data_IF_066880134799
#
_entry.id   IF_066880134799
#
_cell.length_a   1.000
_cell.length_b   1.000
_cell.length_c   1.000
_cell.angle_alpha   90.00
_cell.angle_beta   90.00
_cell.angle_gamma   90.00
#
_symmetry.space_group_name_H-M   'P 1'
#
loop_
_entity.id
_entity.type
_entity.pdbx_description
1 polymer ?
#
# COMPACT_ATOMS: atom_id res chain seq x y z
N UNK A 1 -31.17 41.95 11.96
CA UNK A 1 -30.40 41.89 10.96
C UNK A 1 -29.11 42.29 10.62
N UNK A 2 -28.28 41.66 9.64
CA UNK A 2 -27.30 41.82 9.49
C UNK A 2 -25.66 41.14 10.40
N UNK A 3 -25.62 40.49 10.93
CA UNK A 3 -24.50 40.25 11.28
C UNK A 3 -24.38 38.29 11.00
N UNK A 4 -24.62 37.67 9.48
CA UNK A 4 -24.24 36.27 9.23
C UNK A 4 -23.49 36.22 8.64
N UNK A 5 -22.90 37.16 7.69
CA UNK A 5 -21.69 36.81 6.45
C UNK A 5 -20.86 37.70 6.93
N UNK A 6 -19.64 37.02 6.44
CA UNK A 6 -18.19 37.05 6.85
C UNK A 6 -17.51 36.61 7.96
N UNK A 7 -17.20 35.15 7.74
CA UNK A 7 -16.38 34.14 8.65
C UNK A 7 -15.66 32.94 7.16
N UNK A 8 -15.32 33.98 5.92
CA UNK A 8 -14.58 32.79 5.09
C UNK A 8 -12.80 33.57 6.08
N UNK A 9 -12.75 32.46 7.08
CA UNK A 9 -11.74 32.64 7.46
C UNK A 9 -10.46 32.18 6.47
N UNK A 10 -9.93 32.46 5.65
CA UNK A 10 -8.36 33.30 5.36
C UNK A 10 -7.62 32.25 6.23
N UNK A 11 -7.42 30.73 5.67
CA UNK A 11 -6.58 30.06 6.99
C UNK A 11 -5.02 30.29 7.01
N UNK A 12 -4.83 31.16 8.50
CA UNK A 12 -3.88 31.60 8.80
C UNK A 12 -2.86 30.58 8.32
N UNK A 13 -1.40 30.59 7.99
CA UNK A 13 -0.65 30.09 7.14
C UNK A 13 0.09 29.28 8.82
N UNK A 14 -0.25 28.36 9.38
CA UNK A 14 0.10 27.78 10.32
C UNK A 14 -0.85 26.67 11.01
N UNK A 15 -1.54 26.52 10.84
CA UNK A 15 -2.74 25.00 11.11
C UNK A 15 -3.24 24.07 10.10
N UNK A 16 -2.20 22.63 10.13
CA UNK A 16 -2.38 21.88 9.50
C UNK A 16 -3.68 21.70 9.66
N UNK A 17 -4.77 21.10 8.26
CA UNK A 17 -5.87 20.22 8.65
C UNK A 17 -5.71 19.62 9.04
N UNK A 18 -6.85 18.51 9.57
CA UNK A 18 -6.97 17.67 10.54
C UNK A 18 -8.07 16.73 10.02
N UNK A 19 -7.89 15.24 10.53
CA UNK A 19 -9.18 14.58 10.22
C UNK A 19 -10.21 14.72 10.79
N UNK A 20 -11.70 14.98 10.63
CA UNK A 20 -13.09 15.29 10.49
C UNK A 20 -13.23 14.22 12.51
N UNK A 21 -12.66 12.70 11.97
CA UNK A 21 -13.10 11.96 13.29
C UNK A 21 -11.82 11.03 13.33
N UNK A 22 -11.63 10.27 14.52
CA UNK A 22 -10.85 8.79 14.27
C UNK A 22 -11.29 7.83 13.46
N UNK A 23 -12.12 7.90 13.32
CA UNK A 23 -12.61 6.37 11.97
C UNK A 23 -12.06 7.48 10.86
N UNK A 24 -11.96 8.24 10.64
CA UNK A 24 -11.37 8.69 9.31
C UNK A 24 -9.40 8.68 9.02
N UNK A 25 -9.32 8.98 10.01
CA UNK A 25 -8.09 8.39 10.91
C UNK A 25 -7.79 7.35 10.24
N UNK A 26 -8.54 6.13 11.17
CA UNK A 26 -7.93 4.45 10.84
C UNK A 26 -8.21 4.19 9.51
N UNK A 27 -8.85 4.47 8.81
CA UNK A 27 -9.66 3.85 7.38
C UNK A 27 -8.51 4.62 6.63
N UNK A 28 -8.28 6.11 6.48
CA UNK A 28 -7.36 6.48 5.68
C UNK A 28 -6.02 5.89 5.92
N UNK A 29 -5.43 5.75 7.43
CA UNK A 29 -4.15 4.60 7.48
C UNK A 29 -4.10 3.52 7.06
N UNK A 30 -4.85 2.69 7.21
CA UNK A 30 -5.36 1.33 6.82
C UNK A 30 -5.41 1.29 5.45
N UNK A 31 -6.16 2.40 4.96
CA UNK A 31 -6.25 2.60 3.18
C UNK A 31 -4.85 2.60 2.47
N UNK A 32 -4.02 3.45 3.00
CA UNK A 32 -2.59 4.05 2.87
C UNK A 32 -2.11 1.96 3.00
N UNK A 33 -1.76 1.30 4.05
CA UNK A 33 -1.31 0.47 4.09
C UNK A 33 -2.32 -0.92 3.44
N UNK A 34 -3.24 -0.49 3.19
CA UNK A 34 -4.09 -1.73 2.48
C UNK A 34 -4.12 -1.41 1.38
N UNK A 35 -3.02 -2.30 0.27
CA UNK A 35 -3.11 -2.07 -0.76
C UNK A 35 -2.54 -3.21 -1.93
N UNK A 36 -1.47 -3.13 -2.83
CA UNK A 36 -1.11 -4.36 -3.82
C UNK A 36 -0.21 -5.21 -2.79
N UNK A 37 0.09 -4.80 -1.66
CA UNK A 37 1.00 -5.21 -0.52
C UNK A 37 -0.15 -6.42 -0.27
N UNK A 38 -1.23 -6.66 0.42
CA UNK A 38 -2.24 -7.19 0.51
C UNK A 38 -2.93 -8.09 -0.30
N UNK A 39 -3.69 -7.69 -1.36
CA UNK A 39 -4.03 -8.41 -2.46
C UNK A 39 -3.41 -8.84 -3.59
N UNK A 40 -2.23 -8.26 -3.57
CA UNK A 40 -1.10 -8.88 -5.04
C UNK A 40 -0.31 -9.57 -4.33
N UNK A 41 0.75 -8.80 -3.32
CA UNK A 41 1.84 -9.61 -3.02
C UNK A 41 1.68 -10.44 -2.05
N UNK A 42 0.90 -10.39 -1.30
CA UNK A 42 1.29 -11.13 0.11
C UNK A 42 0.08 -12.79 -0.81
N UNK A 43 -0.49 -13.05 -1.57
CA UNK A 43 -1.13 -14.12 -2.17
C UNK A 43 -0.02 -14.92 -2.76
N UNK A 44 0.63 -14.59 -3.18
CA UNK A 44 1.79 -14.91 -4.46
C UNK A 44 2.96 -15.33 -3.43
N UNK A 45 3.32 -14.52 -2.64
CA UNK A 45 4.36 -14.39 -1.67
C UNK A 45 4.17 -15.16 -0.83
N UNK A 46 3.38 -15.75 0.02
CA UNK A 46 2.70 -16.70 0.91
C UNK A 46 2.60 -18.10 0.00
N UNK A 47 2.45 -18.13 -1.81
CA UNK A 47 2.38 -19.19 -2.37
C UNK A 47 4.13 -19.69 -2.20
N UNK A 48 4.82 -18.58 -3.23
CA UNK A 48 6.18 -18.89 -2.68
C UNK A 48 6.65 -19.87 -1.61
N UNK A 49 6.50 -19.37 -0.46
CA UNK A 49 7.04 -19.39 0.73
C UNK A 49 6.45 -20.81 1.80
N UNK A 50 5.78 -21.26 0.77
CA UNK A 50 4.95 -22.20 1.54
C UNK A 50 3.80 -22.21 2.33
N UNK A 51 3.28 -21.44 2.49
CA UNK A 51 1.71 -20.87 2.71
C UNK A 51 1.71 -20.59 4.28
N UNK A 52 1.35 -21.46 5.37
CA UNK A 52 0.66 -21.06 6.76
C UNK A 52 1.95 -20.98 7.56
N UNK A 53 3.40 -21.68 7.09
CA UNK A 53 4.63 -21.43 7.58
C UNK A 53 5.11 -20.07 7.48
N UNK A 54 5.06 -19.37 6.13
CA UNK A 54 5.34 -17.96 6.00
C UNK A 54 4.22 -17.19 6.85
N UNK A 55 3.24 -17.18 6.79
CA UNK A 55 1.87 -16.99 7.94
C UNK A 55 2.53 -16.36 9.04
N UNK A 56 2.77 -17.41 9.43
CA UNK A 56 3.14 -17.40 11.19
C UNK A 56 4.84 -16.68 11.28
N UNK A 57 5.58 -16.40 10.64
CA UNK A 57 6.51 -15.76 10.43
C UNK A 57 6.10 -14.67 10.01
N UNK A 58 5.47 -14.48 9.27
CA UNK A 58 4.91 -12.57 8.72
C UNK A 58 4.09 -11.93 10.08
N UNK A 59 3.58 -12.63 10.63
CA UNK A 59 2.65 -12.47 11.85
C UNK A 59 3.54 -12.02 12.95
N UNK A 60 4.79 -12.83 12.96
CA UNK A 60 5.80 -11.97 14.02
C UNK A 60 6.48 -10.82 13.60
N UNK A 61 6.99 -10.88 12.23
CA UNK A 61 7.73 -9.78 11.45
C UNK A 61 6.50 -8.77 12.02
N UNK A 62 5.08 -8.92 11.71
CA UNK A 62 4.29 -7.61 12.06
C UNK A 62 4.03 -7.04 13.71
N UNK A 63 4.31 -8.25 14.37
CA UNK A 63 4.57 -7.83 16.19
C UNK A 63 5.38 -6.83 16.67
N UNK A 64 6.41 -7.53 15.93
CA UNK A 64 7.77 -7.10 16.52
C UNK A 64 8.50 -5.90 15.75
N UNK A 65 8.54 -6.60 14.68
CA UNK A 65 8.98 -4.87 13.50
C UNK A 65 8.16 -4.22 13.47
N UNK A 66 6.72 -4.54 12.57
CA UNK A 66 5.56 -3.35 11.67
C UNK A 66 5.24 -2.60 13.01
N UNK A 67 4.66 -2.78 14.18
CA UNK A 67 4.08 -2.66 15.15
C UNK A 67 4.42 -1.47 15.74
N UNK A 68 5.97 -1.64 16.27
CA UNK A 68 6.96 -0.37 17.05
C UNK A 68 7.33 0.50 15.93
N UNK A 69 7.47 0.10 14.40
CA UNK A 69 8.22 0.97 13.60
C UNK A 69 6.65 2.34 12.98
N UNK A 70 5.85 1.58 13.04
CA UNK A 70 4.22 2.35 12.92
C UNK A 70 4.14 3.16 13.89
N UNK A 71 3.96 2.62 14.91
CA UNK A 71 4.13 3.51 16.35
C UNK A 71 5.12 5.06 16.37
N UNK A 72 6.31 4.90 15.65
CA UNK A 72 7.42 5.68 15.66
C UNK A 72 6.70 6.86 14.90
N UNK A 73 6.66 6.31 13.25
CA UNK A 73 5.94 7.58 12.51
C UNK A 73 4.96 7.77 12.57
N UNK A 74 3.89 7.34 13.33
CA UNK A 74 2.66 8.14 14.05
C UNK A 74 3.08 8.81 14.93
N UNK A 75 4.50 8.73 16.12
CA UNK A 75 4.76 9.94 17.14
C UNK A 75 5.41 10.99 16.63
N UNK A 76 6.35 10.62 15.12
CA UNK A 76 6.81 11.60 14.48
C UNK A 76 6.13 12.69 14.38
N UNK A 77 4.89 12.09 13.26
CA UNK A 77 4.08 12.45 12.39
C UNK A 77 3.18 13.42 13.58
N UNK A 78 2.75 13.10 14.50
CA UNK A 78 2.38 13.91 15.42
C UNK A 78 2.75 14.85 16.53
N UNK A 79 3.83 14.47 17.04
CA UNK A 79 4.77 15.24 17.65
C UNK A 79 5.62 16.82 16.76
N UNK A 80 5.32 16.29 15.98
CA UNK A 80 6.27 17.85 14.66
C UNK A 80 5.01 18.30 14.26
N UNK A 81 3.43 17.58 13.80
CA UNK A 81 2.76 18.44 12.99
C UNK A 81 2.67 18.60 11.71
N UNK A 82 3.92 17.95 11.07
CA UNK A 82 4.73 18.22 9.95
C UNK A 82 4.90 16.77 9.20
N UNK A 83 4.88 16.51 7.93
CA UNK A 83 5.47 15.65 6.88
C UNK A 83 6.62 15.32 7.54
N UNK A 84 7.32 14.07 7.01
CA UNK A 84 9.52 13.79 6.94
C UNK A 84 9.29 15.12 6.19
N UNK A 85 8.97 15.72 5.24
CA UNK A 85 9.86 16.83 4.65
C UNK A 85 10.50 17.78 5.24
N UNK A 86 9.90 18.27 7.04
CA UNK A 86 10.26 18.88 7.85
C UNK A 86 10.57 18.15 9.42
N UNK A 87 9.74 16.90 9.88
CA UNK A 87 9.63 16.55 10.95
C UNK A 87 10.86 16.06 11.89
N UNK A 88 11.71 15.39 11.31
CA UNK A 88 12.84 15.62 11.90
C UNK A 88 13.92 16.07 11.72
N UNK A 89 13.73 17.07 11.49
CA UNK A 89 14.25 18.53 11.23
C UNK A 89 14.17 19.16 12.44
N UNK A 90 13.22 19.69 13.10
CA UNK A 90 12.23 20.12 14.09
C UNK A 90 12.50 19.41 15.21
N UNK A 91 12.26 18.13 15.38
CA UNK A 91 12.13 17.38 16.15
C UNK A 91 13.88 16.68 17.22
N UNK A 92 14.32 16.63 16.14
CA UNK A 92 16.10 16.79 16.27
C UNK A 92 17.13 17.85 16.80
N UNK A 93 17.56 17.32 17.69
CA UNK A 93 18.73 18.56 18.18
C UNK A 93 19.13 19.03 17.34
N UNK A 94 19.72 20.88 17.23
CA UNK A 94 20.47 21.54 16.18
C UNK A 94 21.73 20.74 15.93
N UNK A 95 22.02 21.03 14.69
CA UNK A 95 23.19 20.86 13.59
C UNK A 95 23.47 18.87 13.62
N UNK A 96 22.18 18.30 13.43
CA UNK A 96 22.88 16.89 13.16
C UNK A 96 21.84 16.84 11.69
N UNK A 97 22.14 16.16 11.13
CA UNK A 97 21.60 15.67 9.55
C UNK A 97 20.70 15.16 9.18
N UNK A 98 19.76 14.94 10.02
CA UNK A 98 18.39 14.27 10.43
C UNK A 98 17.61 14.81 8.86
N UNK A 99 17.60 15.90 8.64
CA UNK A 99 16.88 16.52 7.62
C UNK A 99 17.18 16.38 5.99
N UNK A 100 17.78 15.64 6.02
CA UNK A 100 18.62 14.88 4.70
C UNK A 100 17.83 13.64 4.95
N UNK A 101 17.21 12.76 5.44
CA UNK A 101 15.86 11.85 5.56
C UNK A 101 14.59 12.45 4.71
N UNK A 102 14.50 13.16 4.32
CA UNK A 102 13.40 14.20 3.60
C UNK A 102 13.76 13.67 2.52
N UNK A 103 14.67 13.67 1.49
CA UNK A 103 14.71 13.41 0.28
C UNK A 103 14.67 12.18 0.09
N UNK A 104 15.69 11.13 0.88
CA UNK A 104 15.52 9.81 1.05
C UNK A 104 13.89 9.57 1.20
N UNK A 105 12.96 9.66 1.98
CA UNK A 105 11.59 9.71 1.49
C UNK A 105 10.67 10.23 0.34
N UNK A 106 11.18 11.34 0.07
CA UNK A 106 10.50 11.89 -1.34
C UNK A 106 11.13 11.05 -2.51
N UNK A 107 12.39 10.84 -2.98
CA UNK A 107 12.63 9.83 -3.77
C UNK A 107 12.18 8.37 -3.70
N UNK A 108 12.31 7.77 -2.36
CA UNK A 108 11.80 7.32 -2.60
C UNK A 108 10.26 6.18 -2.62
N UNK A 109 9.19 7.80 -2.21
CA UNK A 109 8.12 7.35 -2.68
C UNK A 109 7.78 7.90 -3.65
N UNK A 110 8.40 8.52 -4.77
CA UNK A 110 8.41 8.56 -6.08
C UNK A 110 8.97 7.18 -6.93
N UNK A 111 9.61 6.83 -6.44
CA UNK A 111 9.85 5.62 -6.97
C UNK A 111 8.78 4.01 -6.86
N UNK A 112 8.67 4.15 -5.62
CA UNK A 112 7.20 3.67 -5.68
C UNK A 112 6.15 3.69 -6.44
N UNK A 113 5.80 5.02 -6.55
CA UNK A 113 4.80 5.42 -7.42
C UNK A 113 5.00 5.27 -8.88
N UNK A 114 5.91 5.17 -9.32
CA UNK A 114 6.65 4.61 -10.38
C UNK A 114 5.95 3.99 -11.36
N UNK A 115 5.84 2.77 -10.21
CA UNK A 115 5.18 1.49 -10.58
C UNK A 115 3.99 1.27 -10.12
N UNK A 116 3.70 1.37 -9.05
CA UNK A 116 2.50 1.09 -8.33
C UNK A 116 1.09 1.78 -9.04
N UNK A 117 1.64 3.31 -9.77
CA UNK A 117 0.21 3.36 -10.26
C UNK A 117 0.02 3.09 -11.69
N UNK A 118 0.69 2.48 -12.31
CA UNK A 118 0.87 1.43 -13.39
C UNK A 118 0.12 0.37 -13.00
N UNK A 119 0.16 -0.43 -12.04
CA UNK A 119 -0.26 -1.84 -11.82
C UNK A 119 -1.93 -1.62 -11.04
N UNK A 120 -1.68 -0.22 -10.58
CA UNK A 120 -3.37 0.25 -9.98
C UNK A 120 -4.08 0.23 -11.47
N UNK A 121 -3.76 1.30 -12.75
CA UNK A 121 -4.04 0.88 -13.71
C UNK A 121 -4.89 -0.47 -14.29
N UNK A 122 -3.53 -1.63 -14.27
CA UNK A 122 -3.86 -2.78 -14.61
C UNK A 122 -5.28 -2.98 -13.25
N UNK A 123 -5.18 -3.40 -12.14
CA UNK A 123 -6.49 -3.57 -11.70
C UNK A 123 -8.08 -2.46 -12.22
N UNK A 124 -7.88 -1.47 -12.49
CA UNK A 124 -8.79 -0.82 -12.80
C UNK A 124 -9.03 -1.16 -14.38
N UNK A 125 -8.49 -1.42 -15.03
CA UNK A 125 -8.29 -1.64 -16.82
C UNK A 125 -9.10 -3.38 -16.52
N UNK A 126 -8.78 -4.20 -15.97
CA UNK A 126 -9.18 -5.84 -15.87
C UNK A 126 -11.08 -5.66 -15.01
N UNK A 127 -11.28 -4.26 -14.39
CA UNK A 127 -13.22 -4.17 -13.94
C UNK A 127 -13.88 -4.01 -15.93
N UNK A 128 -13.11 -3.59 -16.47
CA UNK A 128 -13.64 -3.22 -17.83
C UNK A 128 -13.69 -4.48 -18.34
N UNK A 129 -12.35 -4.96 -18.71
CA UNK A 129 -12.26 -6.66 -19.30
C UNK A 129 -13.14 -7.34 -18.99
N UNK A 130 -13.47 -7.65 -17.70
CA UNK A 130 -14.32 -8.80 -17.15
C UNK A 130 -15.44 -8.28 -17.21
N UNK A 131 -15.75 -6.90 -17.35
CA UNK A 131 -17.43 -6.42 -17.13
C UNK A 131 -18.10 -6.61 -18.67
N UNK A 132 -16.90 -6.13 -19.76
CA UNK A 132 -17.69 -6.23 -20.94
C UNK A 132 -17.13 -7.64 -21.97
N UNK A 133 -17.18 -9.17 -20.80
CA UNK A 133 -16.77 -10.46 -21.53
C UNK A 133 -16.46 -10.85 -22.32
N UNK A 134 -14.83 -9.96 -22.66
CA UNK A 134 -13.93 -10.03 -23.57
C UNK A 134 -13.50 -11.71 -22.70
N UNK A 135 -12.92 -11.50 -22.31
CA UNK A 135 -12.47 -12.89 -21.75
C UNK A 135 -13.61 -14.34 -21.07
N UNK A 136 -14.67 -13.96 -21.40
CA UNK A 136 -15.66 -14.66 -20.79
C UNK A 136 -15.53 -16.37 -22.24
N UNK A 137 -15.68 -17.44 -21.76
CA UNK A 137 -15.65 -18.51 -22.56
C UNK A 137 -14.51 -18.93 -22.87
N UNK A 138 -13.19 -17.82 -23.27
CA UNK A 138 -12.05 -17.81 -23.33
C UNK A 138 -11.46 -19.07 -23.20
N UNK A 139 -10.25 -19.61 -24.15
CA UNK A 139 -8.95 -20.62 -23.66
C UNK A 139 -7.95 -19.37 -22.64
N UNK A 140 -7.47 -20.97 -21.80
CA UNK A 140 -6.05 -20.64 -20.94
C UNK A 140 -5.28 -19.77 -21.67
N UNK A 141 -4.69 -19.94 -23.04
CA UNK A 141 -4.01 -18.80 -23.91
C UNK A 141 -4.72 -17.19 -24.28
N UNK A 142 -5.95 -17.65 -24.38
CA UNK A 142 -6.76 -16.09 -24.72
C UNK A 142 -6.53 -15.52 -23.61
N UNK A 143 -6.63 -15.94 -22.22
CA UNK A 143 -6.52 -14.92 -21.20
C UNK A 143 -5.24 -14.46 -21.28
N UNK A 144 -4.13 -15.53 -21.36
CA UNK A 144 -2.53 -14.70 -21.13
C UNK A 144 -2.38 -14.13 -22.29
N UNK A 145 -2.96 -14.38 -23.74
CA UNK A 145 -2.85 -13.21 -24.40
C UNK A 145 -3.32 -11.86 -24.16
N UNK A 146 -4.08 -12.04 -23.67
CA UNK A 146 -4.78 -10.61 -23.08
C UNK A 146 -3.84 -9.97 -22.06
N UNK A 147 -3.76 -10.52 -21.11
CA UNK A 147 -2.32 -9.56 -20.38
C UNK A 147 -1.57 -8.99 -21.08
N UNK A 148 -0.87 -10.17 -21.42
CA UNK A 148 0.44 -10.04 -22.93
C UNK A 148 0.53 -8.84 -23.52
N UNK A 149 -0.94 -9.10 -24.32
CA UNK A 149 -1.23 -7.86 -25.32
C UNK A 149 -1.38 -6.69 -24.39
N UNK A 150 -1.75 -6.28 -23.73
CA UNK A 150 -1.75 -5.25 -22.59
C UNK A 150 -0.91 -4.62 -22.21
N UNK A 151 0.04 -5.40 -21.66
CA UNK A 151 1.87 -4.97 -21.47
C UNK A 151 2.36 -4.40 -22.68
N UNK A 152 2.18 -5.24 -23.82
CA UNK A 152 2.75 -4.70 -25.00
C UNK A 152 2.63 -3.80 -26.01
N UNK A 153 0.89 -2.94 -25.74
CA UNK A 153 1.09 -1.72 -26.00
C UNK A 153 1.20 -1.00 -25.15
N UNK A 154 1.90 0.19 -25.76
CA UNK A 154 2.45 1.53 -24.87
C UNK A 154 1.40 2.47 -24.58
N UNK A 155 0.33 2.69 -25.86
CA UNK A 155 -0.59 3.57 -25.66
C UNK A 155 -1.31 3.21 -24.12
N UNK A 156 -1.96 2.30 -24.30
CA UNK A 156 -2.71 1.73 -23.66
C UNK A 156 -2.29 1.89 -22.31
N UNK A 157 -1.05 1.34 -21.94
CA UNK A 157 -0.43 1.51 -20.85
C UNK A 157 -0.12 2.83 -20.01
N UNK A 158 0.13 3.60 -20.93
CA UNK A 158 0.34 4.72 -20.61
C UNK A 158 -1.30 5.58 -20.35
N UNK A 159 -1.91 5.31 -20.93
CA UNK A 159 -3.29 5.95 -21.11
C UNK A 159 -4.11 5.66 -19.78
N UNK A 160 -4.03 4.14 -19.21
CA UNK A 160 -4.52 3.74 -18.09
C UNK A 160 -3.64 3.89 -16.44
N UNK A 161 -2.05 4.03 -16.34
CA UNK A 161 -1.46 5.03 -16.02
C UNK A 161 -1.97 6.22 -15.25
N UNK A 162 -1.65 7.35 -16.59
CA UNK A 162 -2.13 8.55 -16.52
C UNK A 162 -3.40 9.23 -16.37
N UNK A 163 -4.26 8.14 -16.39
CA UNK A 163 -5.70 8.50 -16.04
C UNK A 163 -5.49 8.09 -13.99
N UNK A 164 -4.98 7.12 -13.88
CA UNK A 164 -4.84 6.50 -12.22
C UNK A 164 -4.20 7.96 -11.70
N UNK A 165 -2.95 8.22 -12.22
CA UNK A 165 -2.48 9.07 -11.36
C UNK A 165 -2.92 10.94 -11.19
N UNK A 166 -3.93 10.95 -12.83
CA UNK A 166 -4.93 12.39 -12.62
C UNK A 166 -6.23 12.38 -11.77
N UNK A 167 -6.57 10.94 -11.94
CA UNK A 167 -7.88 10.73 -10.54
C UNK A 167 -7.13 11.18 -9.14
N UNK A 168 -6.49 10.25 -8.65
CA UNK A 168 -5.94 10.28 -7.59
C UNK A 168 -5.51 12.17 -7.11
N UNK A 169 -4.20 12.70 -7.74
CA UNK A 169 -3.96 13.54 -7.30
C UNK A 169 -5.46 14.65 -7.36
N UNK A 170 -6.30 14.51 -8.73
CA UNK A 170 -7.37 15.28 -8.43
C UNK A 170 -8.38 14.68 -7.02
N UNK A 171 -8.33 13.61 -6.65
CA UNK A 171 -8.61 13.59 -5.01
C UNK A 171 -7.93 14.21 -4.20
N UNK A 172 -6.83 14.29 -4.16
CA UNK A 172 -5.54 15.07 -3.10
C UNK A 172 -5.95 16.54 -3.08
N UNK A 173 -6.67 17.00 -4.48
CA UNK A 173 -6.93 18.35 -4.73
C UNK A 173 -8.12 19.10 -3.98
N UNK A 174 -8.74 17.97 -3.63
CA UNK A 174 -9.96 18.47 -2.35
C UNK A 174 -9.83 18.82 -1.59
N UNK A 175 -8.48 18.63 -0.79
CA UNK A 175 -8.10 18.53 0.44
C UNK A 175 -8.32 17.67 0.99
N UNK A 176 -7.42 17.40 2.42
CA UNK A 176 -8.01 16.04 3.17
C UNK A 176 -9.14 15.60 4.03
N UNK A 177 -10.14 16.14 4.33
CA UNK A 177 -11.32 16.27 4.49
C UNK A 177 -12.30 15.76 3.74
N UNK A 178 -12.22 16.68 2.73
CA UNK A 178 -13.41 16.34 1.64
C UNK A 178 -13.17 15.58 0.59
N UNK A 179 -11.96 14.90 0.28
CA UNK A 179 -10.97 14.69 -0.75
C UNK A 179 -10.78 13.22 -0.10
N UNK A 180 -9.35 13.13 0.74
CA UNK A 180 -8.36 12.20 1.09
C UNK A 180 -9.62 11.37 1.73
N UNK A 181 -10.32 11.75 2.66
CA UNK A 181 -10.79 10.87 3.71
C UNK A 181 -12.14 10.55 4.00
N UNK A 182 -12.63 11.56 2.84
CA UNK A 182 -14.07 11.06 2.47
C UNK A 182 -14.25 10.06 1.54
N UNK A 183 -13.10 10.02 0.21
CA UNK A 183 -13.50 8.95 -0.52
C UNK A 183 -12.72 7.72 0.10
N UNK A 184 -11.86 7.78 0.44
CA UNK A 184 -10.82 6.94 1.03
C UNK A 184 -11.74 5.67 2.60
N UNK A 185 -12.56 6.60 3.00
CA UNK A 185 -13.47 6.15 4.01
C UNK A 185 -14.37 4.83 3.14
N UNK A 186 -15.23 5.84 1.97
CA UNK A 186 -16.63 4.93 1.28
C UNK A 186 -15.46 3.62 0.77
N UNK A 187 -14.39 3.74 0.06
CA UNK A 187 -13.59 3.08 -0.52
C UNK A 187 -13.78 1.56 0.51
N UNK A 188 -12.70 2.57 1.40
CA UNK A 188 -12.53 0.96 2.64
C UNK A 188 -14.14 0.58 3.11
N UNK A 189 -15.07 0.94 3.07
CA UNK A 189 -16.02 -0.19 3.88
C UNK A 189 -16.46 -0.72 2.76
N UNK A 190 -16.56 -0.03 1.41
CA UNK A 190 -16.99 -1.07 0.53
C UNK A 190 -16.43 -2.13 0.15
N UNK A 191 -14.74 -2.27 0.05
CA UNK A 191 -13.56 -3.39 0.38
C UNK A 191 -13.88 -3.92 0.97
N UNK A 192 -13.97 -3.95 2.75
CA UNK A 192 -14.60 -4.87 3.36
C UNK A 192 -16.04 -5.75 3.31
N UNK A 193 -17.01 -4.95 2.72
CA UNK A 193 -18.23 -5.66 2.12
C UNK A 193 -17.88 -6.71 1.33
N UNK A 194 -16.99 -6.20 0.43
CA UNK A 194 -16.96 -7.11 -1.40
C UNK A 194 -15.84 -7.95 -0.63
N UNK A 195 -14.80 -7.93 0.26
CA UNK A 195 -14.02 -8.83 0.86
C UNK A 195 -14.46 -10.14 1.13
N UNK A 196 -15.77 -9.83 2.39
CA UNK A 196 -16.54 -11.05 2.88
C UNK A 196 -17.11 -11.61 2.23
N UNK A 197 -17.85 -10.63 1.04
CA UNK A 197 -18.73 -11.48 0.26
C UNK A 197 -18.14 -12.71 -1.05
N UNK A 198 -16.56 -11.72 -0.98
CA UNK A 198 -16.03 -12.83 -1.80
C UNK A 198 -15.22 -14.51 -1.44
N UNK A 199 -14.79 -14.00 0.29
CA UNK A 199 -14.36 -14.87 1.07
C UNK A 199 -15.35 -15.83 1.46
N UNK A 200 -16.86 -15.57 1.86
CA UNK A 200 -17.32 -16.54 1.98
C UNK A 200 -18.08 -17.57 0.31
N UNK A 201 -17.69 -17.29 -0.87
CA UNK A 201 -17.75 -17.57 -1.78
C UNK A 201 -16.37 -18.63 -1.93
N UNK A 202 -15.59 -18.24 -2.03
CA UNK A 202 -13.99 -19.05 -2.22
C UNK A 202 -14.41 -20.09 -0.92
N UNK A 203 -14.53 -20.19 0.28
CA UNK A 203 -14.43 -21.08 1.01
C UNK A 203 -16.27 -21.96 0.41
N UNK A 204 -16.92 -21.72 -0.16
CA UNK A 204 -18.21 -22.73 -0.85
C UNK A 204 -17.38 -22.84 -1.60
N UNK A 205 -16.59 -23.18 -2.24
CA UNK A 205 -15.90 -23.93 -3.80
C UNK A 205 -15.82 -24.96 -3.00
N UNK A 206 -16.17 -26.22 -4.28
CA UNK A 206 -15.57 -27.71 -4.22
C UNK A 206 -14.47 -27.45 -4.48
N UNK A 207 -13.38 -28.68 -3.50
CA UNK A 207 -12.31 -28.73 -4.17
C UNK A 207 -11.29 -27.72 -3.30
N UNK A 208 -11.52 -26.93 -2.29
CA UNK A 208 -10.58 -25.97 -1.68
C UNK A 208 -9.56 -26.41 -0.81
N UNK A 209 -10.15 -27.78 -0.50
CA UNK A 209 -9.70 -28.36 1.13
C UNK A 209 -8.47 -28.40 1.19
N UNK A 210 -7.58 -28.89 0.14
CA UNK A 210 -6.17 -28.43 -0.11
C UNK A 210 -5.63 -27.17 -0.40
N UNK A 211 -6.30 -25.87 -0.53
CA UNK A 211 -5.81 -25.06 -0.37
C UNK A 211 -5.84 -24.26 0.65
N UNK A 212 -7.38 -24.55 1.57
CA UNK A 212 -7.34 -24.56 2.95
C UNK A 212 -6.04 -24.78 4.01
N UNK A 213 -4.99 -26.41 3.52
CA UNK A 213 -4.60 -27.11 4.55
C UNK A 213 -3.21 -26.48 4.11
N UNK A 214 -2.75 -25.81 2.89
CA UNK A 214 -1.41 -25.32 2.61
C UNK A 214 -1.55 -23.69 3.17
N UNK A 215 -2.76 -23.04 3.05
CA UNK A 215 -3.24 -21.76 3.73
C UNK A 215 -3.29 -21.53 5.35
N UNK A 216 -3.67 -23.10 6.07
CA UNK A 216 -3.83 -22.86 7.49
C UNK A 216 -3.24 -23.58 8.37
N UNK A 217 -2.44 -24.96 7.55
CA UNK A 217 -1.85 -25.80 8.32
C UNK A 217 -0.48 -25.45 8.19
N UNK A 218 0.60 -25.04 9.17
CA UNK A 218 2.34 -25.01 8.86
C UNK A 218 2.54 -25.98 8.76
N UNK A 219 3.74 -26.23 7.91
CA UNK A 219 4.37 -27.45 7.34
C UNK A 219 6.19 -27.04 7.48
N UNK A 220 6.95 -27.26 8.39
CA UNK A 220 8.24 -27.55 8.23
C UNK A 220 8.84 -27.45 7.14
N UNK A 221 8.56 -28.49 6.44
CA UNK A 221 8.90 -29.12 5.64
C UNK A 221 9.18 -28.36 4.33
N UNK A 222 8.08 -27.54 4.10
CA UNK A 222 7.70 -26.40 2.80
C UNK A 222 8.99 -25.33 3.29
N UNK A 223 9.07 -24.84 4.44
CA UNK A 223 10.06 -24.33 4.74
C UNK A 223 11.53 -24.18 4.75
N UNK A 224 11.68 -25.65 4.80
CA UNK A 224 13.23 -26.40 4.39
C UNK A 224 13.31 -26.20 3.11
N UNK A 225 12.14 -26.62 1.97
CA UNK A 225 12.38 -26.87 0.75
C UNK A 225 12.71 -25.44 0.03
N UNK A 226 11.60 -24.39 0.59
CA UNK A 226 12.26 -22.78 0.16
C UNK A 226 13.27 -22.48 0.68
N UNK A 227 14.07 -22.27 2.04
CA UNK A 227 15.38 -22.29 2.78
C UNK A 227 14.79 -20.87 3.77
N UNK A 228 14.69 -21.42 5.06
CA UNK A 228 14.62 -20.75 6.46
C UNK A 228 14.99 -18.95 5.81
N UNK A 229 16.44 -18.54 5.90
CA UNK A 229 16.67 -17.77 5.21
C UNK A 229 15.67 -16.17 4.37
N UNK A 230 15.37 -17.21 3.42
CA UNK A 230 14.27 -16.75 2.26
C UNK A 230 12.90 -16.36 2.90
N UNK A 231 12.05 -17.43 3.80
CA UNK A 231 10.98 -17.26 4.65
C UNK A 231 10.68 -16.20 5.67
N UNK A 232 12.07 -15.91 6.11
CA UNK A 232 12.35 -14.94 6.78
C UNK A 232 12.74 -13.37 6.23
N UNK A 233 13.48 -13.53 5.48
CA UNK A 233 13.70 -12.14 4.51
C UNK A 233 12.05 -11.71 3.64
N UNK A 234 11.72 -12.93 3.21
CA UNK A 234 10.41 -12.46 2.21
C UNK A 234 8.98 -12.04 3.39
N UNK A 235 9.37 -12.17 4.77
CA UNK A 235 7.97 -11.76 5.51
C UNK A 235 8.08 -10.80 5.94
N UNK A 236 10.04 -10.45 6.40
CA UNK A 236 9.96 -9.48 7.16
C UNK A 236 9.88 -8.32 6.04
N UNK A 237 10.26 -8.06 4.90
CA UNK A 237 10.42 -6.91 3.81
C UNK A 237 8.79 -6.80 3.26
N UNK A 238 7.79 -7.99 3.70
CA UNK A 238 6.77 -7.94 2.90
C UNK A 238 5.37 -7.28 4.38
N UNK A 239 6.35 -7.90 5.78
CA UNK A 239 5.71 -7.24 6.78
C UNK A 239 5.95 -5.38 6.64
N UNK A 240 7.11 -4.69 5.83
CA UNK A 240 7.80 -3.48 6.22
C UNK A 240 6.89 -2.72 4.97
N UNK A 241 6.49 -3.45 3.43
CA UNK A 241 5.65 -3.06 2.50
C UNK A 241 4.43 -3.24 2.83
N UNK A 242 3.34 -4.16 3.48
CA UNK A 242 2.35 -4.03 3.72
C UNK A 242 1.73 -3.00 4.69
N UNK A 243 2.57 -2.68 5.66
CA UNK A 243 2.10 -1.16 6.74
C UNK A 243 2.34 0.13 6.17
N UNK A 244 3.37 0.17 4.45
CA UNK A 244 3.69 1.10 4.11
C UNK A 244 4.21 2.22 4.65
N UNK A 245 5.74 1.22 5.39
CA UNK A 245 6.59 1.86 7.07
C UNK A 245 8.04 1.99 6.38
N UNK A 246 8.73 2.71 6.54
CA UNK A 246 9.98 3.46 6.20
C UNK A 246 10.15 4.47 5.50
N UNK A 247 9.02 5.34 5.02
CA UNK A 247 8.99 6.69 3.67
C UNK A 247 8.30 7.38 4.35
N UNK A 248 7.92 7.42 5.27
CA UNK A 248 6.69 8.71 6.43
C UNK A 248 5.48 8.51 5.99
N UNK A 249 4.62 7.30 4.83
CA UNK A 249 3.38 7.62 4.74
C UNK A 249 2.56 7.64 5.59
N UNK A 250 2.97 6.88 7.01
CA UNK A 250 2.28 6.71 8.11
C UNK A 250 2.30 7.97 8.96
N UNK A 251 3.50 8.33 8.40
CA UNK A 251 4.08 9.67 9.46
C UNK A 251 3.03 10.90 9.30
N UNK A 252 2.89 11.10 7.80
CA UNK A 252 1.73 12.06 7.53
C UNK A 252 0.46 12.14 8.29
N UNK A 253 0.03 10.75 8.35
CA UNK A 253 -1.56 10.57 9.00
C UNK A 253 -0.78 11.16 10.11
N UNK A 254 -0.17 10.52 11.25
CA UNK A 254 0.18 11.03 12.22
C UNK A 254 -0.34 12.63 12.40
N UNK A 255 0.39 13.40 11.68
CA UNK A 255 0.46 14.66 11.67
C UNK A 255 -0.98 15.68 11.93
N UNK A 256 -2.23 14.63 11.51
CA UNK A 256 -3.12 15.17 10.77
C UNK A 256 -4.71 14.97 12.48
N UNK A 257 -3.87 13.98 13.46
CA UNK A 257 -4.32 13.76 14.31
C UNK A 257 -4.01 14.61 15.97
N UNK A 258 -5.00 14.49 16.38
CA UNK A 258 -4.83 15.35 17.64
C UNK A 258 -4.01 14.39 18.50
N UNK A 259 -4.24 15.02 19.97
CA UNK A 259 -3.45 14.27 21.49
C UNK A 259 -4.39 13.28 22.42
N UNK A 260 -5.56 12.84 22.13
CA UNK A 260 -6.83 12.93 22.46
C UNK A 260 -6.25 11.73 22.79
N UNK A 261 -6.00 10.35 21.92
CA UNK A 261 -5.42 8.86 22.30
C UNK A 261 -4.07 8.70 21.90
N UNK A 262 -3.56 7.62 22.86
CA UNK A 262 -2.31 7.01 22.78
C UNK A 262 -2.36 6.15 21.71
N UNK A 263 -1.02 6.74 20.69
CA UNK A 263 -0.92 5.90 19.67
C UNK A 263 -0.62 4.35 19.43
N UNK A 264 -0.16 3.58 20.44
CA UNK A 264 -0.31 2.02 20.80
C UNK A 264 -1.41 1.82 20.71
N UNK A 265 -3.10 2.26 20.84
CA UNK A 265 -4.49 1.82 20.23
C UNK A 265 -4.38 1.80 18.82
N UNK A 266 -3.79 3.07 18.33
CA UNK A 266 -4.68 3.85 16.76
C UNK A 266 -3.35 2.70 15.70
N UNK A 267 -2.01 2.31 16.27
CA UNK A 267 -1.42 1.67 15.86
C UNK A 267 -1.89 -0.02 15.33
N UNK A 268 -2.29 -0.62 16.70
CA UNK A 268 -2.39 -1.67 16.23
C UNK A 268 -3.91 -1.05 15.52
N UNK A 269 -4.88 -0.46 15.76
CA UNK A 269 -6.10 -0.82 15.13
C UNK A 269 -5.87 -1.19 13.59
N UNK A 270 -4.80 -0.04 13.03
CA UNK A 270 -3.95 -0.11 11.51
C UNK A 270 -3.65 -1.11 11.40
N UNK A 271 -3.27 -1.92 12.29
CA UNK A 271 -2.36 -3.58 11.67
C UNK A 271 -3.06 -3.94 11.78
N UNK A 272 -4.07 -4.31 12.83
CA UNK A 272 -5.20 -5.50 12.56
C UNK A 272 -5.98 -5.66 11.44
N UNK A 273 -6.53 -4.21 11.08
CA UNK A 273 -7.22 -4.23 9.60
C UNK A 273 -6.17 -4.65 8.62
N UNK A 274 -5.36 -3.87 8.43
CA UNK A 274 -4.10 -4.47 7.14
C UNK A 274 -4.21 -5.71 6.96
N UNK A 275 -3.94 -6.19 8.70
CA UNK A 275 -3.69 -7.87 8.78
C UNK A 275 -4.74 -8.90 8.04
N UNK A 276 -5.70 -8.14 8.37
CA UNK A 276 -7.15 -8.70 8.61
C UNK A 276 -7.40 -9.01 6.67
N UNK A 277 -7.26 -7.51 6.35
CA UNK A 277 -7.40 -7.84 4.69
C UNK A 277 -6.53 -8.61 4.00
N UNK A 278 -4.78 -9.31 4.12
CA UNK A 278 -3.48 -10.06 3.67
C UNK A 278 -4.59 -11.35 3.61
N UNK A 279 -5.06 -11.70 5.08
CA UNK A 279 -5.02 -13.13 5.04
C UNK A 279 -6.60 -13.01 4.98
N UNK A 280 -7.61 -12.48 4.70
CA UNK A 280 -8.98 -12.61 3.38
C UNK A 280 -8.51 -12.81 2.20
N UNK A 281 -7.67 -12.00 2.02
CA UNK A 281 -7.14 -11.79 0.20
C UNK A 281 -6.47 -13.14 -0.25
N UNK A 282 -5.80 -13.29 1.14
CA UNK A 282 -5.39 -15.08 0.75
C UNK A 282 -6.50 -16.15 0.67
N UNK A 283 -7.19 -16.06 1.87
CA UNK A 283 -8.46 -17.17 1.81
C UNK A 283 -9.67 -16.91 0.18
N UNK A 284 -9.43 -16.13 -0.35
CA UNK A 284 -10.18 -15.29 -1.37
C UNK A 284 -9.21 -16.16 -2.34
N UNK A 285 -8.27 -16.32 -2.69
CA UNK A 285 -7.17 -16.27 -4.37
C UNK A 285 -6.35 -17.71 -3.94
N UNK A 286 -6.18 -17.94 -2.60
CA UNK A 286 -5.46 -19.49 -2.75
C UNK A 286 -6.11 -20.96 -3.05
N UNK A 287 -7.24 -20.53 -1.72
CA UNK A 287 -8.31 -22.01 -2.17
C UNK A 287 -8.71 -22.30 -3.32
N UNK A 288 -9.21 -20.85 -4.12
CA UNK A 288 -9.64 -20.78 -5.36
C UNK A 288 -8.35 -21.74 -6.27
N UNK A 289 -7.10 -21.00 -6.23
CA UNK A 289 -6.30 -21.59 -7.39
C UNK A 289 -6.10 -23.52 -6.89
N UNK A 290 -6.32 -23.67 -5.67
CA UNK A 290 -6.17 -25.27 -5.36
C UNK A 290 -7.27 -25.97 -6.34
N UNK A 291 -8.78 -25.43 -5.92
CA UNK A 291 -9.80 -25.77 -6.47
C UNK A 291 -9.74 -26.09 -8.40
N UNK A 292 -9.19 -25.10 -8.52
CA UNK A 292 -9.32 -25.48 -10.09
C UNK A 292 -8.03 -25.48 -10.22
N UNK A 293 -6.69 -26.49 -10.11
CA UNK A 293 -5.76 -27.12 -10.08
C UNK A 293 -4.78 -25.96 -10.84
N UNK A 294 -4.79 -24.47 -10.08
CA UNK A 294 -3.31 -23.54 -10.42
C UNK A 294 -2.60 -23.61 -9.43
N UNK A 295 -1.44 -23.16 -10.30
CA UNK A 295 -0.34 -23.27 -8.32
C UNK A 295 -0.38 -21.91 -8.11
N UNK A 296 -0.13 -21.99 -6.54
CA UNK A 296 -0.28 -20.94 -6.33
C UNK A 296 1.10 -19.80 -5.84
N UNK A 297 2.11 -20.67 -6.92
CA UNK A 297 3.01 -19.74 -6.92
C UNK A 297 3.80 -18.87 -8.37
N UNK A 298 3.25 -18.55 -8.92
CA UNK A 298 3.03 -18.34 -10.03
C UNK A 298 3.36 -16.70 -10.51
N UNK A 299 3.87 -16.06 -9.07
CA UNK A 299 4.03 -14.84 -8.72
C UNK A 299 3.13 -13.71 -9.48
N UNK A 300 3.68 -12.35 -9.91
CA UNK A 300 2.87 -11.30 -9.62
C UNK A 300 1.92 -11.22 -11.12
N UNK A 301 2.23 -12.55 -12.10
CA UNK A 301 0.84 -12.49 -12.98
C UNK A 301 -0.28 -13.48 -12.46
N UNK A 302 -0.50 -14.03 -11.22
CA UNK A 302 -1.42 -14.88 -10.69
C UNK A 302 -2.60 -13.88 -10.76
N UNK A 303 -2.49 -13.38 -10.82
CA UNK A 303 -3.94 -12.07 -10.50
C UNK A 303 -5.08 -12.20 -11.89
N UNK A 304 -3.98 -11.98 -12.95
CA UNK A 304 -4.43 -11.63 -14.66
C UNK A 304 -4.02 -12.61 -15.20
N UNK A 305 -3.62 -13.89 -14.83
CA UNK A 305 -3.58 -14.64 -16.53
C UNK A 305 -3.89 -16.18 -15.29
N UNK A 306 -4.45 -15.79 -14.39
CA UNK A 306 -4.61 -17.09 -13.51
C UNK A 306 -6.11 -17.06 -12.87
N UNK A 307 -6.27 -16.05 -12.35
CA UNK A 307 -7.81 -16.08 -11.81
C UNK A 307 -8.70 -15.28 -13.02
N UNK A 308 -8.51 -15.02 -13.95
CA UNK A 308 -9.35 -14.97 -15.03
C UNK A 308 -10.45 -16.38 -15.09
N UNK A 309 -9.00 -17.23 -15.46
CA UNK A 309 -9.34 -18.98 -15.76
C UNK A 309 -10.02 -18.84 -14.92
N UNK A 310 -9.77 -19.04 -13.41
CA UNK A 310 -11.22 -19.53 -12.41
C UNK A 310 -12.15 -19.01 -12.60
N UNK A 311 -12.26 -17.92 -12.69
CA UNK A 311 -13.41 -17.17 -13.22
C UNK A 311 -14.88 -17.92 -14.43
N UNK A 312 -13.97 -17.87 -15.28
CA UNK A 312 -14.73 -18.40 -16.40
C UNK A 312 -14.93 -20.16 -16.56
N UNK A 313 -14.43 -20.77 -15.00
CA UNK A 313 -14.79 -22.30 -14.97
C UNK A 313 -15.96 -22.16 -13.80
N UNK A 314 -16.19 -21.00 -12.93
CA UNK A 314 -17.48 -20.81 -12.01
C UNK A 314 -18.14 -20.42 -12.67
N UNK A 315 -19.96 -20.83 -12.15
CA UNK A 315 -20.88 -20.38 -12.25
C UNK A 315 -21.42 -18.46 -12.02
N UNK A 316 -21.41 -17.84 -12.71
CA UNK A 316 -21.50 -16.87 -12.70
C UNK A 316 -20.38 -15.74 -12.30
N UNK A 317 -19.76 -16.75 -12.60
CA UNK A 317 -17.92 -15.68 -12.64
C UNK A 317 -17.58 -14.59 -13.42
N UNK A 318 -18.33 -13.83 -13.89
CA UNK A 318 -18.22 -12.90 -14.99
C UNK A 318 -18.69 -11.43 -13.69
N UNK A 319 -19.69 -11.99 -12.94
CA UNK A 319 -19.82 -11.42 -11.52
C UNK A 319 -19.12 -11.08 -10.78
N UNK A 320 -18.41 -12.17 -10.52
CA UNK A 320 -17.40 -12.55 -9.53
C UNK A 320 -16.11 -12.14 -9.76
N UNK A 321 -16.01 -12.09 -11.23
CA UNK A 321 -14.84 -11.48 -11.55
C UNK A 321 -14.47 -9.54 -11.74
N UNK A 322 -15.74 -9.29 -11.86
CA UNK A 322 -16.03 -7.89 -11.88
C UNK A 322 -15.79 -7.48 -10.08
N UNK A 323 -16.50 -7.75 -9.24
CA UNK A 323 -16.44 -7.90 -7.88
C UNK A 323 -15.15 -7.49 -7.07
N UNK A 324 -14.00 -9.21 -7.59
CA UNK A 324 -12.43 -9.16 -7.60
C UNK A 324 -12.13 -8.31 -8.15
N UNK A 325 -12.12 -7.44 -8.96
CA UNK A 325 -11.16 -6.08 -9.59
C UNK A 325 -11.81 -4.91 -9.32
N UNK A 326 -13.04 -4.74 -9.06
CA UNK A 326 -13.44 -3.56 -7.66
C UNK A 326 -12.64 -3.72 -6.43
N UNK A 327 -12.88 -4.81 -5.82
CA UNK A 327 -11.71 -4.89 -4.47
C UNK A 327 -10.30 -4.76 -4.75
N UNK A 328 -9.77 -4.73 -5.95
CA UNK A 328 -8.17 -5.11 -5.81
C UNK A 328 -8.51 -3.51 -6.66
N UNK A 329 -9.00 -3.16 -7.25
CA UNK A 329 -9.07 -0.95 -7.59
C UNK A 329 -9.20 -0.47 -6.38
N UNK A 330 -9.88 -0.84 -5.45
CA UNK A 330 -9.94 -0.15 -4.30
C UNK A 330 -9.00 -0.34 -3.72
N UNK A 331 -8.11 -1.58 -3.03
CA UNK A 331 -7.51 -1.43 -2.46
C UNK A 331 -5.93 -0.70 -3.06
N UNK A 332 -5.92 -0.83 -4.53
CA UNK A 332 -4.58 0.04 -5.10
C UNK A 332 -4.85 1.48 -5.12
N UNK A 333 -6.09 1.64 -5.42
CA UNK A 333 -6.22 3.30 -5.36
C UNK A 333 -6.18 3.71 -4.05
N UNK A 334 -6.77 3.19 -3.26
CA UNK A 334 -6.44 4.05 -1.55
C UNK A 334 -5.21 4.13 -1.38
N UNK A 335 -4.47 2.93 -1.64
CA UNK A 335 -2.54 3.37 -1.46
C UNK A 335 -2.22 4.88 -1.85
N UNK A 336 -2.87 4.73 -3.13
CA UNK A 336 -2.13 5.58 -4.39
C UNK A 336 -2.27 6.64 -4.03
N UNK A 337 -3.99 7.45 -3.57
CA UNK A 337 -4.47 8.14 -2.83
C UNK A 337 -3.42 8.98 -2.12
N UNK A 338 -3.25 8.02 -0.59
CA UNK A 338 -2.33 8.49 0.38
C UNK A 338 -0.82 8.47 0.24
N UNK A 339 -0.58 7.77 -0.80
CA UNK A 339 1.22 8.08 -0.79
C UNK A 339 1.30 9.50 -1.46
N UNK A 340 0.07 10.00 -2.23
CA UNK A 340 0.24 11.10 -3.06
C UNK A 340 -0.13 12.31 -2.07
N UNK A 341 -0.95 12.00 -1.22
CA UNK A 341 -1.06 12.92 -0.36
C UNK A 341 0.78 13.49 0.67
N UNK A 342 1.14 12.52 0.96
CA UNK A 342 2.03 11.92 1.24
C UNK A 342 3.08 13.04 1.14
N UNK A 343 3.47 12.74 -0.64
CA UNK A 343 3.97 13.71 -1.43
C UNK A 343 3.81 14.57 -1.71
N UNK A 344 3.00 14.84 -1.93
CA UNK A 344 2.16 16.94 -1.99
C UNK A 344 2.85 17.53 -0.57
N UNK A 345 2.76 16.62 0.70
CA UNK A 345 2.98 17.26 1.66
C UNK A 345 4.69 17.61 2.08
N UNK A 346 5.11 15.88 1.82
CA UNK A 346 6.61 16.51 1.88
C UNK A 346 7.02 17.63 0.74
N UNK A 347 6.78 17.87 -0.03
CA UNK A 347 7.04 19.22 -1.11
C UNK A 347 6.55 20.64 -0.64
N UNK A 348 5.71 20.62 -0.18
CA UNK A 348 5.18 21.99 0.93
C UNK A 348 5.70 22.10 1.77
N UNK A 349 6.61 21.08 2.71
CA UNK A 349 7.04 21.68 4.10
C UNK A 349 8.53 21.19 3.87
N UNK A 350 9.08 20.78 2.62
CA UNK A 350 10.81 20.98 2.14
C UNK A 350 10.82 21.96 0.94
N UNK A 351 9.83 22.62 0.31
CA UNK A 351 10.39 23.18 -0.13
C UNK A 351 9.52 24.86 -0.02
N UNK A 352 8.49 24.97 1.14
CA UNK A 352 7.95 26.24 0.74
C UNK A 352 6.75 26.48 -0.16
N UNK A 353 5.93 25.55 -0.97
CA UNK A 353 5.27 25.53 -1.87
C UNK A 353 3.77 25.91 -1.05
N UNK A 354 3.06 26.27 -2.44
CA UNK A 354 1.83 26.25 -2.02
C UNK A 354 1.10 24.96 -2.26
N UNK A 355 -0.16 24.51 -2.00
CA UNK A 355 -0.86 23.14 -2.20
C UNK A 355 -0.93 22.70 -3.80
N UNK A 356 -1.65 24.11 -4.25
CA UNK A 356 -2.06 24.14 -5.83
C UNK A 356 -0.46 23.68 -6.35
N UNK A 357 0.62 24.56 -6.54
CA UNK A 357 1.76 24.32 -7.16
C UNK A 357 2.77 23.02 -6.55
N UNK A 358 2.61 22.62 -5.80
CA UNK A 358 2.65 21.02 -5.43
C UNK A 358 2.08 19.80 -5.97
N UNK A 359 0.53 19.96 -6.11
CA UNK A 359 -0.20 19.32 -6.95
C UNK A 359 0.37 19.26 -8.19
N UNK A 360 0.26 20.46 -8.93
CA UNK A 360 0.59 20.09 -10.34
C UNK A 360 1.70 20.14 -10.86
N UNK A 361 3.20 20.82 -9.89
CA UNK A 361 4.45 19.69 -10.09
C UNK A 361 4.67 18.47 -9.91
N UNK A 362 4.06 17.83 -8.81
CA UNK A 362 4.15 16.50 -8.41
C UNK A 362 3.42 15.52 -9.43
N UNK A 363 1.95 16.39 -9.89
CA UNK A 363 1.03 15.84 -11.19
C UNK A 363 2.28 15.47 -12.18
N UNK A 364 2.52 16.15 -12.92
CA UNK A 364 4.09 16.32 -14.23
C UNK A 364 4.81 15.53 -13.76
N UNK A 365 5.43 15.43 -12.91
CA UNK A 365 7.15 14.63 -12.19
C UNK A 365 6.63 12.87 -12.18
N UNK A 366 5.66 12.77 -11.58
CA UNK A 366 5.03 11.34 -11.59
C UNK A 366 4.48 10.52 -12.65
N UNK A 367 3.92 11.40 -13.67
CA UNK A 367 3.36 11.27 -15.05
C UNK A 367 4.73 11.37 -16.24
N UNK A 368 5.78 11.88 -15.86
CA UNK A 368 6.91 11.56 -16.83
C UNK A 368 7.87 10.54 -16.28
N UNK A 369 7.62 10.63 -14.65
CA UNK A 369 8.66 9.47 -13.98
C UNK A 369 8.21 8.59 -14.03
N UNK A 370 6.98 8.21 -14.01
CA UNK A 370 6.57 6.51 -14.55
C UNK A 370 6.36 5.98 -15.81
N UNK A 371 6.74 6.85 -16.56
CA UNK A 371 7.02 6.05 -18.47
C UNK A 371 7.75 5.41 -18.43
N UNK A 372 9.46 5.27 -17.73
CA UNK A 372 10.25 3.97 -18.25
C UNK A 372 9.59 2.62 -17.16
N UNK A 373 8.76 2.76 -16.06
CA UNK A 373 8.28 0.95 -15.91
C UNK A 373 7.31 0.73 -16.75
N UNK A 374 6.56 1.56 -17.46
CA UNK A 374 5.50 1.36 -18.49
C UNK A 374 5.85 1.12 -19.38
N UNK A 375 6.92 1.61 -19.98
CA UNK A 375 7.64 1.25 -21.53
C UNK A 375 8.26 0.19 -21.08
N UNK A 376 9.02 -0.68 -19.71
CA UNK A 376 9.82 -1.30 -19.68
C UNK A 376 8.89 -2.58 -20.13
N UNK A 377 7.67 -2.56 -20.74
CA UNK A 377 6.69 -4.04 -20.83
C UNK A 377 7.03 -3.81 -22.28
N UNK A 378 7.16 -2.88 -22.82
CA UNK A 378 6.89 -2.51 -24.84
C UNK A 378 8.40 -2.08 -25.41
N UNK A 379 8.18 -0.77 -25.39
CA UNK A 379 9.11 -0.26 -25.89
C UNK A 379 10.80 0.05 -25.75
N UNK A 380 10.82 0.08 -23.79
CA UNK A 380 12.17 -0.50 -23.55
C UNK A 380 12.15 -2.02 -22.71
N UNK A 381 11.57 -2.93 -23.15
CA UNK A 381 11.38 -4.35 -22.84
C UNK A 381 12.81 -4.84 -23.13
N UNK A 382 14.04 -4.37 -23.77
CA UNK A 382 14.68 -4.63 -24.44
C UNK A 382 15.99 -4.29 -22.96
N UNK A 383 16.12 -3.44 -21.69
CA UNK A 383 16.37 -3.31 -20.87
C UNK A 383 16.20 -4.49 -20.16
N UNK A 384 17.10 -4.67 -19.53
CA UNK A 384 17.23 -6.15 -18.50
C UNK A 384 17.86 -5.69 -17.04
N UNK A 385 17.44 -4.49 -16.14
CA UNK A 385 18.34 -4.45 -15.35
C UNK A 385 18.99 -5.41 -14.20
N UNK A 386 18.09 -6.17 -13.91
CA UNK A 386 18.75 -7.13 -12.97
C UNK A 386 19.04 -8.69 -13.65
N UNK A 387 18.81 -8.18 -14.87
CA UNK A 387 19.22 -9.86 -15.83
C UNK A 387 18.38 -10.04 -16.72
N UNK A 388 18.48 -11.35 -17.49
CA UNK A 388 17.22 -12.00 -18.20
C UNK A 388 16.18 -12.16 -17.77
N UNK A 389 15.07 -11.94 -18.70
CA UNK A 389 13.56 -11.61 -17.58
C UNK A 389 13.11 -10.83 -16.91
N UNK A 390 14.08 -9.74 -16.56
CA UNK A 390 13.58 -8.43 -15.43
C UNK A 390 13.14 -7.43 -16.74
N UNK A 391 12.53 -6.50 -16.25
CA UNK A 391 12.27 -5.09 -16.42
C UNK A 391 12.46 -4.03 -15.62
N UNK A 392 12.07 -3.04 -15.79
CA UNK A 392 12.55 -2.07 -15.05
C UNK A 392 11.82 -1.81 -14.14
N UNK A 393 10.43 -2.25 -13.93
CA UNK A 393 9.40 -2.30 -12.44
C UNK A 393 10.42 -3.44 -11.86
N UNK A 394 10.92 -4.54 -12.22
CA UNK A 394 11.52 -4.90 -11.07
C UNK A 394 12.87 -4.72 -10.61
N UNK A 395 13.11 -4.09 -10.60
CA UNK A 395 14.35 -2.95 -10.63
C UNK A 395 13.53 -1.96 -9.26
N UNK A 396 13.05 -1.16 -9.71
CA UNK A 396 12.12 -0.54 -8.93
C UNK A 396 11.58 -1.02 -7.36
N UNK A 397 11.14 -2.20 -7.64
CA UNK A 397 10.45 -2.76 -6.00
C UNK A 397 10.85 -3.18 -5.87
N UNK A 398 12.42 -4.24 -6.56
CA UNK A 398 13.54 -4.23 -5.35
C UNK A 398 13.99 -3.61 -4.59
N UNK A 399 14.93 -2.02 -5.23
CA UNK A 399 14.61 -1.18 -4.74
C UNK A 399 14.07 -0.16 -3.46
N UNK A 400 12.71 -0.49 -3.73
CA UNK A 400 11.48 0.01 -2.79
C UNK A 400 11.67 -1.05 -1.56
N UNK A 401 10.96 -2.07 -2.41
CA UNK A 401 10.71 -3.30 -1.11
C UNK A 401 11.74 -3.74 -0.29
N UNK A 402 13.06 -4.43 -1.11
CA UNK A 402 14.05 -4.71 -0.54
C UNK A 402 14.92 -4.09 0.31
N UNK A 403 14.89 -2.39 0.11
CA UNK A 403 15.99 -1.77 0.43
C UNK A 403 15.25 -0.30 0.64
N UNK A 404 14.82 0.53 0.19
CA UNK A 404 14.02 1.94 0.98
C UNK A 404 13.93 1.32 2.56
N UNK A 405 12.08 0.78 2.20
CA UNK A 405 11.83 0.32 2.90
C UNK A 405 12.02 -0.18 4.46
N UNK A 406 13.22 -1.08 4.42
CA UNK A 406 13.95 -1.86 5.47
C UNK A 406 14.03 -0.86 6.12
N UNK A 407 15.13 0.19 5.23
CA UNK A 407 16.70 1.02 5.50
C UNK A 407 16.14 1.98 6.13
N UNK A 408 15.07 2.67 5.82
CA UNK A 408 14.01 3.69 6.26
C UNK A 408 13.42 3.72 7.55
N UNK A 409 12.37 2.03 7.46
CA UNK A 409 12.52 1.62 8.54
C UNK A 409 13.54 1.94 10.35
N UNK A 410 14.41 1.10 9.53
CA UNK A 410 15.84 1.17 10.80
C UNK A 410 16.12 2.83 10.84
N UNK A 411 15.98 3.72 10.21
CA UNK A 411 16.38 5.23 10.36
C UNK A 411 15.39 5.55 11.06
N UNK A 412 13.96 5.70 10.85
CA UNK A 412 12.92 5.94 12.11
C UNK A 412 13.49 5.16 13.65
N UNK A 413 13.66 4.26 13.64
CA UNK A 413 13.68 3.86 14.63
C UNK A 413 14.89 4.53 15.45
N UNK A 414 15.96 4.51 14.72
CA UNK A 414 17.52 4.84 15.69
C UNK A 414 16.93 6.20 15.58
N UNK A 415 16.01 7.02 15.00
CA UNK A 415 15.91 8.52 15.34
C UNK A 415 14.90 8.59 16.74
N UNK A 416 14.16 7.58 16.44
CA UNK A 416 13.27 7.85 17.65
C UNK A 416 13.97 7.12 19.26
N UNK A 417 15.22 6.82 19.01
CA UNK A 417 16.43 5.42 20.51
C UNK A 417 17.05 6.23 20.63
N UNK A 418 17.51 7.14 19.59
CA UNK A 418 19.08 7.64 20.09
C UNK A 418 19.06 9.03 20.51
N UNK A 419 20.16 9.35 21.14
CA UNK A 419 20.56 11.07 21.94
C UNK A 419 20.60 12.02 20.34
N UNK A 420 21.11 11.66 19.41
CA UNK A 420 21.42 12.42 18.60
C UNK A 420 20.15 12.55 17.44
N UNK A 421 18.75 11.95 17.85
CA UNK A 421 17.62 12.05 17.15
C UNK A 421 17.07 12.53 18.03
N UNK A 422 15.21 12.35 18.05
CA UNK A 422 14.26 12.61 19.35
C UNK A 422 15.08 11.72 20.53
N UNK A 423 15.55 11.23 20.74
CA UNK A 423 15.16 9.88 21.86
C UNK A 423 14.51 9.05 22.31
N UNK A 424 14.48 8.06 22.80
CA UNK A 424 13.16 7.18 23.69
C UNK A 424 12.16 7.91 24.21
N UNK A 425 12.60 8.31 25.52
CA UNK A 425 11.98 9.15 26.38
C UNK A 425 10.65 10.00 25.84
N UNK A 426 11.43 10.61 24.74
CA UNK A 426 10.50 11.69 24.01
C UNK A 426 9.59 11.05 23.32
N UNK A 427 10.19 9.84 22.70
CA UNK A 427 8.94 9.25 21.67
C UNK A 427 7.80 8.25 22.59
N UNK A 428 8.36 7.81 23.65
CA UNK A 428 7.65 7.16 24.69
C UNK A 428 6.37 8.70 25.22
N UNK A 429 6.89 9.67 25.85
CA UNK A 429 6.17 10.63 25.85
C UNK A 429 5.09 10.76 24.64
N UNK A 430 5.33 11.16 23.33
CA UNK A 430 4.62 11.72 23.10
C UNK A 430 3.52 10.56 22.29
N UNK A 431 4.22 9.28 22.78
CA UNK A 431 3.43 7.98 22.11
C UNK A 431 2.07 7.39 23.55
N UNK A 432 2.47 8.34 24.50
CA UNK A 432 1.44 7.42 25.58
C UNK A 432 0.62 8.86 25.90
N UNK A 433 0.75 9.59 25.23
CA UNK A 433 -0.10 11.26 25.52
C UNK A 433 -1.26 10.81 24.87
N UNK A 434 -2.29 11.26 25.60
CA UNK A 434 -4.09 10.94 25.30
C UNK A 434 -4.76 9.65 26.50
N UNK A 435 -5.58 9.00 25.50
CA UNK A 435 -6.44 8.08 26.71
C UNK A 435 -5.95 6.91 25.91
N UNK A 436 -5.48 5.42 26.57
CA UNK A 436 -5.29 4.01 26.02
C UNK A 436 -4.48 3.48 26.75
N UNK A 437 -4.08 2.71 26.41
CA UNK A 437 -3.04 1.64 26.89
C UNK A 437 -1.66 2.12 26.34
N UNK A 438 -0.51 2.17 27.39
CA UNK A 438 0.93 2.61 27.37
C UNK A 438 1.75 1.98 26.16
N UNK A 439 3.07 2.34 25.37
CA UNK A 439 3.59 1.54 24.31
C UNK A 439 4.02 1.22 25.11
N UNK A 440 4.22 -0.30 25.09
CA UNK A 440 5.30 -1.32 25.71
C UNK A 440 6.29 -1.19 25.25
N UNK A 441 7.43 -1.15 26.72
CA UNK A 441 8.93 -0.53 26.61
C UNK A 441 9.55 -1.73 26.81
#
# INVERSE_FOLDING_TARGET
SAKKDCMSKESNNGDREKFASRLGFILVSAGCAIGLGNVWKFPYICGQNGGAIFIVIYLLCLLLLGYPILTCEFAIGRGSGKSVGSALKELAPKGGNWHKFSWYAYAGNYLLMMFYTMVAGWMVYYVYVMGSGQLHGGSVEAIEDKFTGMLASPGLMVAITLAVIVCCIGICSLGLQNGVERVTKIMMLALIVLMIVMAVNSLMLSGNEEGLKFYLVPSIERANARGWGNVLFDAMTQAFFTLSVGMGSMEIFGSYIGKERKLSGEAKSVMYLDTLVALMAGVIILPACFAYGISPDKGPSLLFMTLPNVFNHMPGGRVWGILFFIFMSFAALSTVIAVFENIISISIDMFGWKRKKSLIINLIGISVLSLPAVLGFNVLSGITPMGAGTNIMDLEDFLVSGNILPLGSLLFVLFCTRKNGWGFENFVAEADTGIGKPFPQ
#
